data_IF_658414838135
#
_entry.id   IF_658414838135
#
_cell.length_a   1.000
_cell.length_b   1.000
_cell.length_c   1.000
_cell.angle_alpha   90.00
_cell.angle_beta   90.00
_cell.angle_gamma   90.00
#
_symmetry.space_group_name_H-M   'P 1'
#
loop_
_entity.id
_entity.type
_entity.pdbx_description
1 polymer ?
#
# COMPACT_ATOMS: atom_id res chain seq x y z
N UNK A 1 11.80 4.27 0.71
CA UNK A 1 11.07 4.14 -0.55
C UNK A 1 11.45 2.85 -1.06
N UNK A 2 10.68 3.16 -2.50
CA UNK A 2 10.74 2.68 -3.43
C UNK A 2 11.58 1.94 -4.46
N UNK A 3 13.26 2.81 -4.72
CA UNK A 3 13.41 3.00 -5.99
C UNK A 3 14.53 1.64 -6.09
N UNK A 4 14.73 0.67 -4.91
CA UNK A 4 15.31 -0.55 -5.37
C UNK A 4 14.88 -1.46 -6.60
N UNK A 5 13.70 -1.48 -6.78
CA UNK A 5 13.04 -2.36 -8.39
C UNK A 5 13.16 -1.47 -9.35
N UNK A 6 13.56 -0.12 -9.56
CA UNK A 6 13.78 0.47 -10.77
C UNK A 6 15.38 0.70 -10.81
N UNK A 7 16.46 0.11 -9.79
CA UNK A 7 17.89 0.59 -9.89
C UNK A 7 18.35 0.28 -10.99
N UNK A 8 18.46 -0.96 -11.61
CA UNK A 8 18.67 -1.15 -13.26
C UNK A 8 18.23 -0.02 -14.16
N UNK A 9 17.17 0.54 -14.30
CA UNK A 9 16.37 1.88 -14.74
C UNK A 9 17.45 2.92 -14.54
N UNK A 10 17.44 3.30 -13.40
CA UNK A 10 18.04 4.28 -12.57
C UNK A 10 19.66 4.66 -13.59
N UNK A 11 20.04 3.36 -13.08
CA UNK A 11 21.45 3.48 -13.81
C UNK A 11 21.32 3.41 -15.52
N UNK A 12 21.09 2.58 -16.10
CA UNK A 12 20.97 2.81 -17.11
C UNK A 12 20.73 3.84 -17.89
N UNK A 13 19.71 4.95 -17.44
CA UNK A 13 19.08 6.21 -18.30
C UNK A 13 19.71 7.52 -17.62
N UNK A 14 19.79 7.12 -16.28
CA UNK A 14 20.28 8.50 -15.64
C UNK A 14 21.90 7.99 -15.13
N UNK A 15 22.51 7.33 -15.24
CA UNK A 15 24.01 7.02 -13.99
C UNK A 15 23.44 7.21 -12.83
N UNK A 16 22.67 6.89 -11.80
CA UNK A 16 22.42 7.17 -10.87
C UNK A 16 22.30 5.38 -10.39
N UNK A 17 22.78 5.24 -8.67
CA UNK A 17 23.00 4.54 -8.22
C UNK A 17 21.99 4.70 -6.96
N UNK A 18 21.24 3.59 -7.05
CA UNK A 18 20.03 3.02 -5.50
C UNK A 18 20.94 2.38 -4.69
N UNK A 19 20.93 3.20 -3.58
CA UNK A 19 21.24 2.16 -2.24
C UNK A 19 19.87 2.21 -1.43
N UNK A 20 19.81 0.74 -0.27
CA UNK A 20 18.95 0.89 0.21
C UNK A 20 19.72 1.11 1.55
N UNK A 21 18.85 2.05 2.07
CA UNK A 21 19.50 2.79 3.74
C UNK A 21 18.55 2.23 4.90
N UNK A 22 19.37 1.72 5.26
CA UNK A 22 18.10 1.08 6.67
C UNK A 22 17.33 1.86 7.56
N UNK A 23 16.53 1.86 8.10
CA UNK A 23 15.33 2.07 8.90
C UNK A 23 15.45 2.48 10.40
N UNK A 24 15.49 3.82 10.78
CA UNK A 24 16.14 3.99 12.05
C UNK A 24 15.27 3.41 13.27
N UNK A 25 14.16 2.65 12.71
CA UNK A 25 13.52 2.04 14.06
C UNK A 25 13.22 0.67 12.68
N UNK A 26 12.84 -0.75 13.23
CA UNK A 26 12.44 -1.55 13.12
C UNK A 26 10.93 -1.46 12.75
N UNK A 27 11.32 -2.29 11.55
CA UNK A 27 9.64 -2.00 11.12
C UNK A 27 8.35 -3.69 11.64
N UNK A 28 7.08 -2.58 12.10
CA UNK A 28 6.50 -3.55 12.66
C UNK A 28 5.17 -3.93 11.97
N UNK A 29 5.28 -3.21 10.67
CA UNK A 29 3.48 -3.22 10.06
C UNK A 29 3.23 -4.12 9.73
N UNK A 30 1.76 -4.13 9.48
CA UNK A 30 1.32 -5.44 9.09
C UNK A 30 0.62 -5.24 7.86
N UNK A 31 1.27 -5.88 6.71
CA UNK A 31 0.99 -6.26 5.16
C UNK A 31 -0.05 -7.48 5.26
N UNK A 32 -1.28 -7.03 5.48
CA UNK A 32 -1.97 -8.77 5.24
C UNK A 32 -2.44 -8.55 3.47
N UNK A 33 -2.17 -10.03 3.13
CA UNK A 33 -3.07 -10.08 1.75
C UNK A 33 -3.57 -9.44 0.81
N UNK A 34 -3.86 -9.80 -0.23
CA UNK A 34 -4.70 -9.12 -1.38
C UNK A 34 -6.46 -9.95 -0.99
N UNK A 35 -7.54 -9.05 -0.37
CA UNK A 35 -8.73 -9.78 -0.90
C UNK A 35 -9.57 -9.52 -2.11
N UNK A 36 -9.39 -10.72 -3.36
CA UNK A 36 -9.74 -11.07 -4.25
C UNK A 36 -11.67 -11.45 -4.32
N UNK A 37 -12.87 -10.17 -5.16
CA UNK A 37 -13.78 -10.43 -4.93
C UNK A 37 -14.37 -10.79 -6.60
N UNK A 38 -15.21 -11.22 -6.41
CA UNK A 38 -16.06 -11.95 -7.47
C UNK A 38 -16.62 -10.76 -8.30
N UNK A 39 -17.36 -9.73 -7.94
CA UNK A 39 -17.74 -8.43 -8.42
C UNK A 39 -17.37 -7.20 -7.22
N UNK A 40 -17.64 -5.94 -8.19
CA UNK A 40 -17.18 -5.15 -7.61
C UNK A 40 -17.96 -4.71 -6.43
N UNK A 41 -19.23 -4.96 -6.15
CA UNK A 41 -19.97 -4.83 -5.42
C UNK A 41 -19.91 -5.43 -4.39
N UNK A 42 -19.18 -6.67 -4.88
CA UNK A 42 -19.35 -7.45 -3.13
C UNK A 42 -18.03 -6.94 -2.55
N UNK A 43 -17.08 -6.36 -3.55
CA UNK A 43 -15.37 -5.57 -3.12
C UNK A 43 -16.12 -4.58 -1.80
N UNK A 44 -16.66 -3.47 -2.57
CA UNK A 44 -17.23 -2.37 -1.92
C UNK A 44 -18.01 -2.67 -0.68
N UNK A 45 -19.48 -3.92 -0.82
CA UNK A 45 -19.25 -4.23 0.56
C UNK A 45 -18.10 -4.79 1.71
N UNK A 46 -17.64 -5.17 1.44
CA UNK A 46 -16.44 -5.70 2.33
C UNK A 46 -15.66 -4.52 2.75
N UNK A 47 -15.16 -3.34 2.03
CA UNK A 47 -14.21 -2.15 2.31
C UNK A 47 -15.23 -1.62 3.07
N UNK A 48 -16.55 -1.17 2.99
CA UNK A 48 -17.64 -0.73 3.82
C UNK A 48 -17.38 -1.15 5.13
N UNK A 49 -17.62 -2.78 5.50
CA UNK A 49 -17.43 -3.12 6.72
C UNK A 49 -16.03 -2.99 7.43
N UNK A 50 -15.21 -2.75 6.50
CA UNK A 50 -13.86 -3.02 7.16
C UNK A 50 -13.86 -1.80 7.99
N UNK A 51 -14.13 -0.30 7.10
CA UNK A 51 -14.10 0.53 7.37
C UNK A 51 -14.61 0.92 8.29
N UNK A 52 -15.99 0.50 8.73
CA UNK A 52 -16.73 0.94 9.97
C UNK A 52 -16.13 -0.22 11.34
N UNK A 53 -15.57 -1.05 10.74
CA UNK A 53 -14.79 -1.78 11.78
C UNK A 53 -13.64 -0.98 12.49
N UNK A 54 -12.79 -0.55 11.99
CA UNK A 54 -11.59 0.26 12.10
C UNK A 54 -12.53 1.72 12.64
N UNK A 55 -13.26 2.48 12.52
CA UNK A 55 -14.01 3.80 12.68
C UNK A 55 -14.49 3.25 14.08
N UNK A 56 -15.29 2.44 14.55
CA UNK A 56 -15.46 1.31 15.44
C UNK A 56 -14.69 1.56 16.64
N UNK A 57 -13.64 1.27 16.14
CA UNK A 57 -12.52 1.01 16.99
C UNK A 57 -11.08 2.09 17.37
N UNK A 58 -11.80 3.24 16.69
CA UNK A 58 -11.26 5.14 16.60
C UNK A 58 -9.68 4.80 15.93
N UNK A 59 -9.86 3.73 15.00
CA UNK A 59 -8.12 3.27 14.21
C UNK A 59 -8.60 4.32 13.04
N UNK A 60 -7.36 4.95 12.84
CA UNK A 60 -7.32 6.04 11.50
C UNK A 60 -7.46 5.16 10.38
N UNK A 61 -8.10 5.33 9.66
CA UNK A 61 -7.91 4.50 8.08
C UNK A 61 -7.41 6.14 6.79
N UNK A 62 -6.74 5.24 6.15
CA UNK A 62 -6.55 6.07 4.59
C UNK A 62 -7.61 4.84 3.64
N UNK A 63 -7.98 5.21 2.45
CA UNK A 63 -8.29 4.41 1.54
C UNK A 63 -7.67 5.39 0.27
N UNK A 64 -7.41 4.08 -0.79
CA UNK A 64 -6.89 4.74 -1.68
C UNK A 64 -8.02 4.49 -2.99
N UNK A 65 -8.44 5.03 -3.74
CA UNK A 65 -8.85 5.01 -5.20
C UNK A 65 -8.25 5.02 -6.50
N UNK A 66 -8.17 3.97 -7.40
CA UNK A 66 -7.40 4.92 -8.95
C UNK A 66 -8.46 5.75 -9.63
N UNK A 67 -9.91 6.23 -9.48
CA UNK A 67 -10.44 7.44 -9.71
C UNK A 67 -11.12 8.40 -8.97
N UNK A 68 -11.83 9.23 -9.06
CA UNK A 68 -12.24 10.49 -8.23
C UNK A 68 -13.65 9.95 -8.37
N UNK A 69 -14.18 9.59 -9.33
CA UNK A 69 -15.31 9.14 -9.55
C UNK A 69 -16.51 8.07 -8.47
#
# INVERSE_FOLDING_TARGET
GTALTEAEEFANIYNLEVTEIPTNLPVVRKDEDDEVYRTVDEKYKAIVREIKDARDKGQPILVGTTSIE
#
